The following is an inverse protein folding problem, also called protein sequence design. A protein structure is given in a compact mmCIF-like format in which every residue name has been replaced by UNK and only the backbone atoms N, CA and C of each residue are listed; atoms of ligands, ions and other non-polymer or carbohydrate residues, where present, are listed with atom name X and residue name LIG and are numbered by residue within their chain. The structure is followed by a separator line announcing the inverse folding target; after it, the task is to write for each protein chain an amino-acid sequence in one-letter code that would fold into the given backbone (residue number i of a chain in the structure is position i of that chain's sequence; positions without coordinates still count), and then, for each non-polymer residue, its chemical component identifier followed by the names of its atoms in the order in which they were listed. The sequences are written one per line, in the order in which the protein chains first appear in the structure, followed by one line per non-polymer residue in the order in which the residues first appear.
data_IF_785240081337
#
_entry.id   IF_785240081337
#
_cell.length_a   1.000
_cell.length_b   1.000
_cell.length_c   1.000
_cell.angle_alpha   90.00
_cell.angle_beta   90.00
_cell.angle_gamma   90.00
#
_symmetry.space_group_name_H-M   'P 1'
#
loop_
_entity.id
_entity.type
_entity.pdbx_description
1 polymer ?
#
# COMPACT_ATOMS: atom_id res chain seq x y z
N UNK A 1 4.01 20.02 0.78
CA UNK A 1 4.75 18.72 0.99
C UNK A 1 4.59 17.86 -0.78
N UNK A 2 5.81 17.24 -1.43
CA UNK A 2 5.21 16.09 -2.08
C UNK A 2 4.94 14.94 -1.84
N UNK A 3 4.44 14.03 -2.28
CA UNK A 3 3.88 12.48 -2.38
C UNK A 3 4.41 11.68 -3.52
N UNK A 4 4.98 10.63 -3.17
CA UNK A 4 5.23 9.41 -4.17
C UNK A 4 3.87 8.35 -4.06
N UNK A 5 3.39 7.91 -5.17
CA UNK A 5 2.03 6.79 -4.98
C UNK A 5 2.72 5.63 -6.34
N UNK A 6 2.18 4.60 -5.44
CA UNK A 6 1.82 3.06 -6.56
C UNK A 6 0.51 2.85 -6.61
N UNK A 7 -0.31 2.80 -6.95
CA UNK A 7 -1.66 2.40 -6.66
C UNK A 7 -2.06 1.23 -7.75
N UNK A 8 -3.16 0.56 -7.07
CA UNK A 8 -3.33 -0.71 -8.16
C UNK A 8 -4.46 0.21 -9.27
N UNK A 9 -4.08 -0.99 -10.50
CA UNK A 9 -4.27 -0.55 -11.73
C UNK A 9 -4.10 0.97 -12.39
N UNK A 10 -3.26 1.35 -11.61
CA UNK A 10 -2.69 3.02 -12.32
C UNK A 10 -0.99 3.34 -11.93
N UNK A 11 -0.37 3.74 -13.09
CA UNK A 11 0.31 4.34 -12.91
C UNK A 11 1.46 4.49 -11.53
N UNK A 12 2.69 4.53 -11.59
CA UNK A 12 3.55 5.31 -10.86
C UNK A 12 3.29 6.91 -10.36
N UNK A 13 3.66 7.71 -9.61
CA UNK A 13 3.27 9.15 -9.81
C UNK A 13 3.68 9.52 -8.53
N UNK A 14 3.45 11.36 -8.96
CA UNK A 14 3.98 11.91 -7.72
C UNK A 14 2.78 13.11 -7.97
N UNK A 15 2.48 13.56 -6.60
CA UNK A 15 1.54 14.50 -6.28
C UNK A 15 1.81 15.40 -5.08
N UNK A 16 1.24 16.52 -4.92
CA UNK A 16 1.63 17.97 -4.03
C UNK A 16 0.48 17.66 -3.08
N UNK A 17 0.88 17.38 -1.98
CA UNK A 17 -0.24 17.41 -0.77
C UNK A 17 -0.58 19.17 -0.54
N UNK A 18 -2.05 19.47 -0.18
CA UNK A 18 -2.26 20.73 0.24
C UNK A 18 -2.18 20.87 1.53
N UNK A 19 -1.95 22.08 2.00
CA UNK A 19 -2.02 22.44 3.53
C UNK A 19 -3.37 22.80 3.75
N UNK A 20 -4.19 21.82 4.93
CA UNK A 20 -5.22 22.34 5.05
C UNK A 20 -5.37 23.09 6.20
N UNK A 21 -4.77 22.41 7.53
CA UNK A 21 -4.26 23.64 8.51
C UNK A 21 -3.58 23.22 9.12
N UNK A 22 -2.54 24.01 10.51
CA UNK A 22 -1.44 23.91 11.04
C UNK A 22 -0.95 21.94 11.18
N UNK A 23 -1.68 21.34 11.39
CA UNK A 23 -1.75 20.04 11.75
C UNK A 23 -1.62 18.55 10.60
N UNK A 24 -2.57 19.45 9.83
CA UNK A 24 -3.29 18.40 8.45
C UNK A 24 -2.90 18.89 7.50
N UNK A 25 -2.49 17.86 6.38
CA UNK A 25 -2.64 17.72 4.74
C UNK A 25 -3.63 16.80 4.28
N UNK A 26 -3.76 17.33 2.71
CA UNK A 26 -4.95 17.09 2.06
C UNK A 26 -3.95 16.42 1.08
N UNK A 27 -4.21 14.91 0.69
CA UNK A 27 -3.74 14.62 -0.35
C UNK A 27 -4.79 14.04 -1.66
N UNK A 28 -4.75 14.26 -2.51
CA UNK A 28 -5.87 13.95 -3.72
C UNK A 28 -4.94 13.18 -4.33
N UNK A 29 -5.23 11.83 -4.31
CA UNK A 29 -4.96 10.72 -5.01
C UNK A 29 -5.71 10.52 -6.50
N UNK A 30 -5.14 9.73 -7.59
CA UNK A 30 -5.69 9.77 -8.87
C UNK A 30 -6.95 9.48 -9.21
N UNK A 31 -7.22 8.09 -7.66
CA UNK A 31 -8.61 7.67 -7.73
C UNK A 31 -9.65 8.52 -7.43
N UNK A 32 -9.45 9.87 -7.30
CA UNK A 32 -10.79 10.88 -6.47
C UNK A 32 -10.97 11.08 -5.11
N UNK A 33 -10.32 10.33 -4.52
CA UNK A 33 -10.43 9.84 -2.89
C UNK A 33 -9.32 11.36 -2.32
N UNK A 34 -9.88 12.30 -1.50
CA UNK A 34 -9.20 12.85 -0.64
C UNK A 34 -8.77 12.32 0.87
N UNK A 35 -7.93 12.32 0.94
CA UNK A 35 -7.27 11.88 2.30
C UNK A 35 -6.70 12.64 2.64
N UNK A 36 -6.86 12.98 4.54
CA UNK A 36 -6.44 13.85 5.47
C UNK A 36 -5.15 13.47 6.18
N UNK A 37 -4.02 13.67 6.48
CA UNK A 37 -3.27 13.20 6.91
C UNK A 37 -2.55 13.76 8.13
N UNK A 38 -2.42 13.36 9.68
CA UNK A 38 -1.61 14.40 10.39
C UNK A 38 0.55 14.78 9.91
N UNK A 39 0.53 15.80 9.79
CA UNK A 39 1.75 16.16 9.84
C UNK A 39 2.70 16.36 10.41
N UNK A 40 3.74 16.58 11.05
CA UNK A 40 4.76 16.45 11.84
C UNK A 40 5.82 17.12 10.70
N UNK A 41 5.73 18.78 10.52
CA UNK A 41 6.33 19.52 9.89
C UNK A 41 8.05 19.11 9.97
N UNK A 42 8.67 18.69 11.24
CA UNK A 42 10.10 18.22 11.65
C UNK A 42 10.31 17.36 11.14
N UNK A 43 9.60 16.21 10.60
CA UNK A 43 9.33 14.85 9.57
C UNK A 43 10.31 15.03 8.13
N UNK A 44 11.29 14.67 7.85
CA UNK A 44 12.38 15.16 6.74
C UNK A 44 11.92 13.43 5.92
N UNK A 45 11.45 12.95 6.14
CA UNK A 45 10.98 11.61 5.70
C UNK A 45 10.37 11.78 4.28
N UNK A 46 10.21 10.90 3.25
CA UNK A 46 9.43 11.23 2.17
C UNK A 46 8.14 9.99 2.29
N UNK A 47 7.13 10.69 1.92
CA UNK A 47 5.29 10.30 2.05
C UNK A 47 5.75 9.59 0.83
N UNK A 48 5.16 8.35 0.93
CA UNK A 48 4.91 7.06 0.09
C UNK A 48 3.49 6.48 0.36
N UNK A 49 2.80 6.67 -1.06
CA UNK A 49 1.24 5.80 -1.14
C UNK A 49 1.42 5.20 -1.75
N UNK A 50 1.10 3.75 -0.89
CA UNK A 50 1.17 2.23 -2.22
C UNK A 50 -0.44 1.24 -1.41
N UNK A 51 -0.77 1.03 -2.63
CA UNK A 51 -1.47 -0.15 -2.94
C UNK A 51 -1.09 -1.63 -2.90
N UNK A 52 -1.11 -2.64 -1.72
CA UNK A 52 -0.72 -3.70 -2.03
C UNK A 52 -0.43 -4.42 -0.77
N UNK A 53 0.14 -4.97 -0.37
CA UNK A 53 0.64 -5.82 1.25
C UNK A 53 2.21 -5.33 1.81
N UNK A 54 2.32 -4.89 3.30
CA UNK A 54 3.80 -5.09 3.81
C UNK A 54 4.27 -6.22 4.27
N UNK A 55 5.11 -6.08 3.57
CA UNK A 55 6.12 -8.19 4.17
C UNK A 55 5.84 -7.60 6.01
N UNK A 56 5.77 -9.19 6.19
CA UNK A 56 5.66 -9.36 7.89
C UNK A 56 7.09 -8.07 8.35
N UNK A 57 7.05 -8.39 9.34
CA UNK A 57 8.20 -7.41 10.32
C UNK A 57 8.92 -6.21 9.70
N UNK A 58 8.47 -5.54 8.05
CA UNK A 58 9.38 -4.51 7.37
C UNK A 58 8.90 -3.15 7.81
N UNK A 59 7.60 -2.64 8.14
CA UNK A 59 7.15 -1.79 8.81
C UNK A 59 6.22 -1.63 9.25
N UNK A 60 5.83 -0.77 10.60
CA UNK A 60 4.47 -1.24 11.06
C UNK A 60 3.42 -0.89 10.22
N UNK A 61 2.22 -1.78 10.77
CA UNK A 61 1.15 -1.59 9.52
C UNK A 61 -0.36 -1.46 9.87
N UNK A 62 -0.05 -0.06 9.07
CA UNK A 62 -1.70 0.81 9.35
C UNK A 62 -2.02 1.06 7.70
N UNK A 63 -3.38 0.90 7.13
CA UNK A 63 -3.58 0.83 5.96
C UNK A 63 -4.90 0.99 6.18
N UNK A 64 -5.73 1.32 4.93
CA UNK A 64 -6.88 1.44 4.34
C UNK A 64 -7.53 0.28 3.82
N UNK A 65 -8.41 -0.26 3.67
CA UNK A 65 -8.91 -1.58 3.29
C UNK A 65 -9.66 -0.62 1.83
N UNK A 66 -8.91 -0.47 0.64
CA UNK A 66 -9.74 -0.22 -0.47
C UNK A 66 -10.11 -0.63 -1.34
N UNK A 67 -10.33 -2.31 -1.49
CA UNK A 67 -10.92 -3.22 -1.78
C UNK A 67 -11.31 -4.49 -1.20
N UNK A 68 -11.96 -5.35 -1.33
CA UNK A 68 -12.57 -6.45 -0.33
C UNK A 68 -13.17 -7.63 -1.41
N UNK A 69 -12.34 -8.63 -2.23
CA UNK A 69 -12.88 -9.26 -2.97
C UNK A 69 -13.55 -10.87 -2.47
N UNK A 70 -14.68 -11.31 -2.19
CA UNK A 70 -14.98 -12.77 -2.01
C UNK A 70 -14.41 -13.91 -2.82
N UNK A 71 -13.96 -14.60 -2.59
CA UNK A 71 -13.09 -15.67 -3.46
C UNK A 71 -14.15 -16.53 -2.99
N UNK A 72 -14.81 -17.07 -2.38
CA UNK A 72 -15.86 -17.90 -2.40
C UNK A 72 -16.21 -18.35 -0.81
N UNK A 73 -16.98 -19.51 -0.59
CA UNK A 73 -17.06 -20.13 0.74
C UNK A 73 -16.67 -20.69 1.05
N UNK A 74 -16.10 -21.20 2.60
CA UNK A 74 -14.93 -22.07 2.94
C UNK A 74 -15.68 -23.19 2.95
N UNK A 75 -15.73 -24.40 2.37
CA UNK A 75 -15.91 -25.80 2.69
C UNK A 75 -15.93 -26.35 3.65
N UNK A 76 -14.62 -26.04 4.32
CA UNK A 76 -13.62 -26.57 5.30
C UNK A 76 -13.47 -25.98 6.56
N UNK A 77 -13.91 -26.47 7.85
CA UNK A 77 -13.64 -25.80 9.44
C UNK A 77 -12.71 -24.69 8.94
N UNK A 78 -12.93 -23.71 9.90
CA UNK A 78 -11.69 -22.29 10.18
C UNK A 78 -10.33 -23.38 10.88
N UNK A 79 -10.54 -24.13 11.64
CA UNK A 79 -9.71 -24.58 12.52
C UNK A 79 -8.51 -25.75 11.40
N UNK A 80 -8.64 -26.15 10.37
CA UNK A 80 -7.97 -26.95 10.04
C UNK A 80 -7.45 -25.97 8.45
N UNK A 81 -7.74 -24.55 8.14
CA UNK A 81 -6.88 -23.79 7.78
C UNK A 81 -5.60 -23.61 8.10
N UNK A 82 -5.04 -23.87 6.78
CA UNK A 82 -3.09 -23.51 7.43
C UNK A 82 -3.13 -21.69 7.06
N UNK A 83 -2.47 -21.24 8.35
CA UNK A 83 -1.83 -20.24 8.41
C UNK A 83 -1.27 -19.92 7.11
N UNK A 84 -1.03 -18.25 6.85
CA UNK A 84 -1.25 -17.63 5.69
C UNK A 84 0.97 -18.30 5.42
N UNK A 85 1.58 -18.59 4.70
CA UNK A 85 2.67 -18.69 4.50
C UNK A 85 3.22 -17.51 3.62
N UNK A 86 4.92 -17.51 4.39
CA UNK A 86 5.44 -16.14 3.12
C UNK A 86 5.23 -16.36 1.84
N UNK A 87 5.34 -15.29 1.43
CA UNK A 87 4.75 -15.50 -0.40
C UNK A 87 3.40 -16.24 -0.43
N UNK A 88 2.67 -16.22 0.07
CA UNK A 88 0.86 -16.82 0.11
C UNK A 88 -0.09 -15.29 -0.08
N UNK A 89 -0.96 -14.80 -0.85
CA UNK A 89 -2.20 -13.95 -0.49
C UNK A 89 -2.12 -13.35 0.80
N UNK A 90 -2.46 -12.41 1.36
CA UNK A 90 -2.76 -12.28 2.67
C UNK A 90 -4.23 -12.12 2.86
N UNK A 91 -4.37 -13.41 2.30
CA UNK A 91 -6.76 -13.38 2.41
C UNK A 91 -7.27 -13.70 3.93
N UNK A 92 -7.93 -12.63 4.38
CA UNK A 92 -8.55 -12.66 5.42
C UNK A 92 -9.97 -13.57 5.51
N UNK A 93 -10.06 -14.71 6.38
CA UNK A 93 -11.09 -15.09 6.16
C UNK A 93 -12.40 -14.33 7.34
N UNK A 94 -13.60 -14.29 6.50
CA UNK A 94 -14.80 -13.82 7.71
C UNK A 94 -15.26 -15.25 8.39
N UNK A 95 -14.75 -14.76 9.56
CA UNK A 95 -15.02 -16.11 10.40
C UNK A 95 -16.73 -16.22 10.34
N UNK A 96 -17.46 -15.03 10.73
CA UNK A 96 -19.13 -15.44 10.73
C UNK A 96 -19.92 -15.35 9.44
N UNK A 97 -19.36 -15.74 8.28
CA UNK A 97 -20.01 -15.98 7.31
C UNK A 97 -19.11 -17.30 6.48
N UNK A 98 -18.17 -17.64 6.73
CA UNK A 98 -16.86 -18.75 6.06
C UNK A 98 -16.53 -18.18 4.90
N UNK A 99 -16.89 -17.30 4.58
CA UNK A 99 -16.31 -16.75 3.26
C UNK A 99 -14.43 -16.29 3.32
N UNK A 100 -13.50 -16.95 2.46
CA UNK A 100 -12.80 -16.28 2.50
C UNK A 100 -12.38 -14.75 1.76
N UNK A 101 -12.20 -14.24 1.71
CA UNK A 101 -12.12 -12.39 1.81
C UNK A 101 -10.38 -12.57 1.00
N UNK A 102 -10.11 -11.31 -0.39
CA UNK A 102 -8.51 -10.57 -0.45
C UNK A 102 -9.11 -9.48 -0.34
N UNK A 103 -8.30 -8.68 0.67
CA UNK A 103 -8.00 -7.31 0.77
C UNK A 103 -7.21 -6.96 0.34
N UNK A 104 -7.07 -5.52 -0.15
CA UNK A 104 -5.82 -4.64 -0.75
C UNK A 104 -6.55 -3.35 0.27
N UNK A 105 -5.09 -3.15 0.53
CA UNK A 105 -4.53 -2.43 1.32
C UNK A 105 -3.96 -1.39 0.98
N UNK A 106 -4.34 0.19 1.31
CA UNK A 106 -3.76 1.25 0.91
C UNK A 106 -2.39 1.60 2.06
N UNK A 107 -1.80 1.92 2.44
CA UNK A 107 -0.18 2.26 3.01
C UNK A 107 0.16 3.19 2.81
N UNK A 108 -0.08 4.32 3.71
CA UNK A 108 0.53 5.77 3.97
C UNK A 108 2.14 5.59 4.69
N UNK A 109 3.20 5.94 4.20
CA UNK A 109 4.52 5.43 4.59
C UNK A 109 5.43 6.18 4.31
N UNK A 110 6.06 7.12 5.68
CA UNK A 110 6.97 7.61 5.98
C UNK A 110 8.29 7.15 6.12
N UNK A 111 8.70 7.34 4.75
CA UNK A 111 10.12 6.52 4.33
C UNK A 111 11.16 7.10 4.43
N UNK A 112 12.28 6.83 4.74
CA UNK A 112 13.77 7.45 4.93
C UNK A 112 13.99 7.33 3.45
N UNK A 113 15.30 8.03 3.10
CA UNK A 113 16.32 7.62 1.93
C UNK A 113 16.85 6.15 2.03
N UNK A 114 17.02 5.09 0.82
CA UNK A 114 17.34 4.11 0.62
C UNK A 114 16.45 3.28 -0.34
N UNK A 115 16.43 1.73 -0.19
CA UNK A 115 16.20 0.51 -0.73
C UNK A 115 14.56 0.06 0.20
N UNK A 116 13.50 0.05 -0.47
CA UNK A 116 12.70 -0.63 0.12
C UNK A 116 12.21 -1.69 -1.00
N UNK A 117 10.98 -2.87 -0.34
CA UNK A 117 10.69 -3.95 -1.48
C UNK A 117 9.11 -4.01 -0.53
N UNK A 118 8.46 -3.68 -1.87
CA UNK A 118 6.86 -3.92 -1.39
C UNK A 118 6.29 -5.14 -2.12
N UNK A 119 5.08 -5.75 -1.47
CA UNK A 119 4.54 -6.90 -2.26
C UNK A 119 3.00 -5.92 -2.71
N UNK A 120 2.77 -6.51 -3.93
CA UNK A 120 1.66 -6.44 -4.85
C UNK A 120 0.86 -6.82 -5.38
N UNK A 121 -0.49 -6.95 -5.98
CA UNK A 121 -0.92 -7.64 -6.78
C UNK A 121 -0.65 -7.16 -8.07
N UNK A 122 -0.69 -8.69 -9.11
CA UNK A 122 0.04 -8.21 -10.95
C UNK A 122 -1.72 -7.24 -11.22
N UNK A 123 -2.81 -7.48 -11.19
CA UNK A 123 -3.93 -7.34 -11.75
C UNK A 123 -5.21 -7.61 -10.86
N UNK A 124 -6.21 -7.04 -11.55
CA UNK A 124 -7.70 -7.22 -11.31
C UNK A 124 -7.76 -8.92 -11.45
N UNK A 125 -7.08 -9.54 -12.74
CA UNK A 125 -7.64 -10.52 -13.35
C UNK A 125 -7.26 -11.67 -12.51
N UNK A 126 -5.97 -11.40 -12.31
CA UNK A 126 -4.75 -11.88 -11.26
C UNK A 126 -4.11 -11.32 -10.20
N UNK A 127 -4.80 -12.04 -9.17
CA UNK A 127 -4.64 -11.72 -7.61
C UNK A 127 -2.91 -11.90 -7.39
N UNK A 128 -2.17 -12.99 -8.62
CA UNK A 128 -0.69 -13.30 -7.41
C UNK A 128 -0.17 -11.82 -7.22
N UNK A 129 0.85 -12.40 -6.49
CA UNK A 129 1.50 -11.67 -5.72
C UNK A 129 2.84 -11.12 -6.68
N UNK A 130 3.15 -10.10 -6.57
CA UNK A 130 4.60 -9.44 -7.02
C UNK A 130 5.49 -8.51 -6.20
N UNK A 131 6.45 -8.43 -6.30
CA UNK A 131 7.21 -7.74 -5.76
C UNK A 131 7.57 -6.47 -6.51
N UNK A 132 7.09 -5.09 -5.74
CA UNK A 132 7.99 -3.65 -6.24
C UNK A 132 9.39 -3.42 -5.26
N UNK A 133 10.28 -3.11 -5.82
CA UNK A 133 10.91 -2.22 -5.36
C UNK A 133 11.35 -0.66 -5.83
N UNK A 134 11.47 -0.51 -4.95
CA UNK A 134 11.65 1.06 -4.40
C UNK A 134 12.31 1.79 -4.06
N UNK A 135 13.10 2.77 -4.84
CA UNK A 135 14.52 3.44 -4.54
C UNK A 135 13.78 5.09 -3.97
N UNK A 136 14.05 5.85 -2.69
CA UNK A 136 13.98 6.32 -2.13
C UNK A 136 15.29 7.64 -2.25
N UNK A 137 15.49 8.76 -2.82
CA UNK A 137 16.51 9.49 -2.81
C UNK A 137 16.19 11.01 -2.29
N UNK A 138 16.78 11.74 -1.72
CA UNK A 138 16.65 13.02 -1.80
C UNK A 138 18.15 13.85 -2.42
N UNK A 139 18.26 14.73 -3.12
CA UNK A 139 19.08 15.53 -3.65
C UNK A 139 18.91 17.36 -3.53
N UNK A 140 20.01 18.30 -4.04
CA UNK A 140 19.57 19.71 -3.84
C UNK A 140 18.01 19.86 -4.34
N UNK A 141 17.50 18.88 -5.69
CA UNK A 141 16.38 19.52 -6.11
C UNK A 141 14.89 18.70 -5.72
N UNK A 142 15.46 18.27 -4.24
CA UNK A 142 14.15 17.45 -3.69
C UNK A 142 14.12 16.08 -3.05
N UNK A 143 13.47 15.33 -3.01
CA UNK A 143 13.12 13.96 -2.70
C UNK A 143 12.73 13.20 -4.46
N UNK A 144 12.89 11.95 -5.00
CA UNK A 144 12.51 11.78 -5.39
C UNK A 144 12.31 9.84 -5.14
N UNK A 145 11.73 9.23 -5.93
CA UNK A 145 10.90 8.03 -5.86
C UNK A 145 11.28 7.12 -7.15
N UNK A 146 12.09 6.38 -7.32
CA UNK A 146 12.14 5.28 -8.52
C UNK A 146 11.35 4.10 -8.07
N UNK A 147 10.34 3.54 -9.10
CA UNK A 147 9.75 2.34 -9.07
C UNK A 147 10.83 1.58 -10.17
N UNK A 148 10.95 0.41 -9.54
CA UNK A 148 11.17 -1.38 -10.28
C UNK A 148 10.94 -2.12 -10.02
N UNK A 149 10.65 -2.84 -11.67
CA UNK A 149 9.56 -3.71 -11.88
C UNK A 149 7.85 -3.91 -11.68
N UNK A 150 7.63 -2.22 -12.19
CA UNK A 150 6.48 -1.53 -11.70
C UNK A 150 5.41 -2.06 -12.93
N UNK A 151 6.29 -2.40 -14.32
CA UNK A 151 5.22 -2.67 -15.73
C UNK A 151 5.62 -3.70 -15.86
N UNK A 152 4.29 -4.60 -16.17
CA UNK A 152 4.29 -6.15 -17.36
C UNK A 152 3.08 -5.35 -17.88
#
# INVERSE_FOLDING_TARGET
MKFFHYLFENHPGEGNAVQINNETVGLGLPDLVTYELPVDHRDKRVLVVIDGELLLECIPKAGDCILSVALGELTTNIEHLRRSRFGTPSYKVDTGKGVAKLQLMRHFLLLTCGNFVFRRFRDKRSLGPMYIFVEVRKDANGASVVWRNSTY
#
